data_IF_637698033502
#
_entry.id   IF_637698033502
#
_cell.length_a   1.000
_cell.length_b   1.000
_cell.length_c   1.000
_cell.angle_alpha   90.00
_cell.angle_beta   90.00
_cell.angle_gamma   90.00
#
_symmetry.space_group_name_H-M   'P 1'
#
loop_
_entity.id
_entity.type
_entity.pdbx_description
1 polymer ?
#
# COMPACT_ATOMS: atom_id res chain seq x y z
N UNK A 1 31.28 -21.93 -29.30
CA UNK A 1 30.26 -20.52 -29.77
C UNK A 1 28.80 -20.43 -29.36
N UNK A 2 28.70 -19.73 -28.39
CA UNK A 2 27.36 -19.22 -27.68
C UNK A 2 26.38 -18.63 -28.45
N UNK A 3 25.30 -19.09 -28.63
CA UNK A 3 24.55 -18.63 -29.83
C UNK A 3 23.09 -18.02 -28.82
N UNK A 4 22.99 -16.70 -29.07
CA UNK A 4 21.86 -15.97 -28.24
C UNK A 4 20.82 -15.84 -28.93
N UNK A 5 19.87 -16.12 -28.34
CA UNK A 5 18.50 -15.89 -29.06
C UNK A 5 18.01 -14.41 -28.98
N UNK A 6 17.59 -14.10 -30.03
CA UNK A 6 17.37 -12.47 -30.01
C UNK A 6 15.96 -12.51 -29.27
N UNK A 7 15.67 -11.72 -28.41
CA UNK A 7 14.93 -11.32 -27.34
C UNK A 7 14.19 -9.92 -27.46
N UNK A 8 12.54 -9.92 -28.55
CA UNK A 8 12.52 -8.52 -28.99
C UNK A 8 11.99 -7.84 -27.34
N UNK A 9 12.53 -6.68 -26.78
CA UNK A 9 12.20 -6.20 -25.91
C UNK A 9 10.77 -5.42 -26.52
N UNK A 10 9.53 -5.70 -26.19
CA UNK A 10 8.31 -4.48 -26.71
C UNK A 10 8.37 -4.05 -25.53
N UNK A 11 8.72 -2.75 -24.53
CA UNK A 11 8.12 -1.78 -24.11
C UNK A 11 6.26 -1.80 -24.02
N UNK A 12 5.77 -2.31 -22.95
CA UNK A 12 4.17 -2.57 -23.26
C UNK A 12 4.08 -1.31 -22.96
N UNK A 13 3.02 -0.31 -23.57
CA UNK A 13 2.19 0.71 -23.46
C UNK A 13 1.57 0.80 -22.27
N UNK A 14 1.05 1.28 -21.03
CA UNK A 14 0.78 1.12 -20.31
C UNK A 14 -0.55 1.74 -20.14
N UNK A 15 -1.64 0.33 -19.88
CA UNK A 15 -2.88 0.70 -19.90
C UNK A 15 -3.71 1.29 -18.82
N UNK A 16 -4.32 2.22 -19.36
CA UNK A 16 -5.50 2.83 -17.92
C UNK A 16 -5.82 2.27 -17.20
N UNK A 17 -5.13 2.76 -16.04
CA UNK A 17 -5.36 2.13 -14.65
C UNK A 17 -7.25 2.46 -14.62
N UNK A 18 -7.82 1.28 -14.79
CA UNK A 18 -9.73 1.48 -14.10
C UNK A 18 -9.46 2.24 -13.23
N UNK A 19 -10.68 3.70 -13.13
CA UNK A 19 -11.08 4.03 -11.95
C UNK A 19 -11.18 2.97 -10.72
N UNK A 20 -11.04 3.59 -9.63
CA UNK A 20 -11.52 2.86 -7.92
C UNK A 20 -12.88 3.14 -8.08
N UNK A 21 -14.07 1.69 -7.61
CA UNK A 21 -15.19 2.25 -7.16
C UNK A 21 -15.68 2.49 -6.37
N UNK A 22 -15.67 4.10 -6.07
CA UNK A 22 -15.50 4.56 -4.60
C UNK A 22 -16.44 5.38 -4.59
N UNK A 23 -17.74 5.89 -5.49
CA UNK A 23 -18.68 6.25 -5.81
C UNK A 23 -20.05 6.03 -4.70
N UNK A 24 -19.90 4.68 -3.73
CA UNK A 24 -20.63 5.00 -2.83
C UNK A 24 -19.97 5.22 -1.01
N UNK A 25 -18.81 5.43 -1.10
CA UNK A 25 -18.07 5.74 0.14
C UNK A 25 -17.32 7.71 -0.76
N UNK A 26 -17.85 8.24 -1.22
CA UNK A 26 -17.74 9.90 -1.53
C UNK A 26 -17.96 10.50 -0.83
N UNK A 27 -17.30 11.14 -0.44
CA UNK A 27 -17.49 12.35 0.90
C UNK A 27 -17.26 11.69 2.06
N UNK A 28 -17.14 10.47 2.34
CA UNK A 28 -17.25 9.84 4.04
C UNK A 28 -15.93 9.82 4.08
N UNK A 29 -15.68 9.70 5.32
CA UNK A 29 -14.51 9.52 6.24
C UNK A 29 -13.72 7.82 6.29
N UNK A 30 -13.13 7.38 5.95
CA UNK A 30 -12.95 5.79 5.66
C UNK A 30 -11.22 6.00 5.97
N UNK A 31 -11.55 4.53 7.23
CA UNK A 31 -9.98 4.32 7.85
C UNK A 31 -9.53 3.66 7.23
N UNK A 32 -8.20 3.40 6.74
CA UNK A 32 -7.44 2.80 6.28
C UNK A 32 -6.38 1.62 7.14
N UNK A 33 -6.70 0.45 7.86
CA UNK A 33 -6.11 -0.26 8.60
C UNK A 33 -4.37 -0.64 8.18
N UNK A 34 -3.79 -0.43 8.94
CA UNK A 34 -2.26 -0.70 8.60
C UNK A 34 -1.96 -1.87 8.22
N UNK A 35 -1.11 -2.06 7.34
CA UNK A 35 -0.54 -3.54 7.03
C UNK A 35 0.28 -3.47 7.83
N UNK A 36 -0.09 -5.42 8.28
CA UNK A 36 0.34 -6.11 9.32
C UNK A 36 1.33 -7.37 8.59
N UNK A 37 1.42 -7.48 7.52
CA UNK A 37 2.45 -8.12 6.70
C UNK A 37 2.84 -7.83 5.93
N UNK A 38 4.14 -7.95 5.38
CA UNK A 38 5.07 -7.63 4.11
C UNK A 38 6.33 -9.14 4.31
N UNK A 39 6.01 -9.83 3.60
CA UNK A 39 6.82 -11.32 3.33
C UNK A 39 7.62 -11.14 1.72
N UNK A 40 8.59 -11.24 1.71
CA UNK A 40 9.13 -12.13 0.98
C UNK A 40 9.35 -13.46 0.23
N UNK A 41 8.92 -13.76 -0.54
CA UNK A 41 8.62 -14.59 -1.53
C UNK A 41 10.15 -15.15 -1.82
N UNK A 42 10.87 -15.98 -1.21
CA UNK A 42 12.00 -16.77 -1.47
C UNK A 42 12.85 -17.20 -2.82
N UNK A 43 11.96 -17.32 -4.30
CA UNK A 43 12.62 -17.47 -4.87
C UNK A 43 12.73 -15.86 -5.67
N UNK A 44 12.08 -15.03 -5.08
CA UNK A 44 12.96 -13.95 -5.57
C UNK A 44 14.28 -13.15 -4.74
N UNK A 45 14.53 -13.59 -3.85
CA UNK A 45 15.45 -13.08 -2.65
C UNK A 45 15.88 -11.46 -2.18
N UNK A 46 14.12 -11.78 -2.70
CA UNK A 46 14.07 -9.68 -2.16
C UNK A 46 13.90 -9.90 -0.42
N UNK A 47 14.70 -10.46 0.35
CA UNK A 47 14.49 -10.63 1.52
C UNK A 47 15.79 -8.68 2.00
N UNK A 48 17.10 -9.02 1.29
CA UNK A 48 17.68 -7.92 1.23
C UNK A 48 17.10 -6.60 0.57
N UNK A 49 16.38 -6.19 0.00
CA UNK A 49 15.46 -5.40 -0.39
C UNK A 49 14.70 -4.55 0.40
N UNK A 50 14.08 -5.30 0.64
CA UNK A 50 12.76 -5.19 2.06
C UNK A 50 13.58 -4.19 3.42
N UNK A 51 14.67 -5.40 3.41
CA UNK A 51 15.45 -4.28 4.97
C UNK A 51 14.40 -4.34 5.90
N UNK A 52 14.71 -3.47 6.87
CA UNK A 52 13.46 -3.71 8.24
C UNK A 52 12.02 -4.14 7.94
N UNK A 53 11.91 -4.99 8.39
CA UNK A 53 10.54 -5.12 8.01
C UNK A 53 9.42 -3.96 9.06
N UNK A 54 9.56 -3.05 9.91
CA UNK A 54 8.76 -1.79 10.25
C UNK A 54 8.77 -1.02 9.49
N UNK A 55 10.00 -0.82 9.09
CA UNK A 55 10.30 0.43 7.86
C UNK A 55 9.61 0.00 6.64
N UNK A 56 9.76 -1.32 6.03
CA UNK A 56 9.01 -1.86 5.14
C UNK A 56 7.24 -1.44 5.08
N UNK A 57 6.61 -2.18 6.17
CA UNK A 57 5.18 -1.99 6.43
C UNK A 57 5.15 -0.73 6.19
N UNK A 58 5.91 0.28 6.94
CA UNK A 58 5.35 2.19 7.16
C UNK A 58 5.77 2.76 5.54
N UNK A 59 6.82 2.33 5.04
CA UNK A 59 6.47 2.64 3.30
C UNK A 59 5.64 2.56 2.96
N UNK A 60 5.02 1.06 3.02
CA UNK A 60 3.80 0.46 2.19
C UNK A 60 2.42 1.44 2.14
N UNK A 61 2.32 1.31 3.53
CA UNK A 61 1.01 2.02 4.12
C UNK A 61 1.05 3.60 3.41
N UNK A 62 2.60 4.32 3.56
CA UNK A 62 2.78 5.59 2.74
C UNK A 62 2.52 5.17 1.05
N UNK A 63 2.81 4.70 0.55
CA UNK A 63 2.91 4.08 -0.95
C UNK A 63 1.13 4.46 -1.29
N UNK A 64 0.40 3.00 -0.30
CA UNK A 64 -1.18 3.03 -0.27
C UNK A 64 -1.66 4.19 -0.48
N UNK A 65 -1.49 4.50 0.65
CA UNK A 65 -1.85 6.09 0.96
C UNK A 65 -2.03 7.57 0.11
N UNK A 66 -0.60 7.44 -0.34
CA UNK A 66 -0.46 8.23 -1.59
C UNK A 66 -1.36 8.07 -3.02
N UNK A 67 -1.79 6.82 -3.22
CA UNK A 67 -2.45 6.06 -4.06
C UNK A 67 -3.46 6.36 -3.65
N UNK A 68 -4.30 5.96 -2.72
CA UNK A 68 -5.56 6.00 -2.81
C UNK A 68 -5.63 7.91 -2.77
N UNK A 69 -5.12 8.64 -2.29
CA UNK A 69 -5.84 9.97 -2.39
C UNK A 69 -5.63 10.64 -3.97
N UNK A 70 -4.75 10.05 -4.14
CA UNK A 70 -4.45 10.01 -6.40
C UNK A 70 -5.53 9.39 -6.99
N UNK A 71 -6.13 8.77 -6.47
CA UNK A 71 -6.93 7.56 -7.66
C UNK A 71 -8.36 7.86 -6.98
N UNK A 72 -8.98 8.48 -5.62
CA UNK A 72 -10.04 8.57 -5.04
C UNK A 72 -10.14 10.12 -3.94
N UNK A 73 -9.82 11.21 -4.52
CA UNK A 73 -9.57 12.45 -3.99
C UNK A 73 -11.32 12.56 -3.34
N UNK A 74 -11.92 12.32 -3.26
CA UNK A 74 -13.34 13.15 -2.78
C UNK A 74 -13.78 11.81 -1.67
N UNK A 75 -12.76 10.78 -1.07
CA UNK A 75 -12.87 10.17 -0.17
C UNK A 75 -12.09 10.96 1.17
N UNK A 76 -12.47 10.78 2.08
CA UNK A 76 -11.50 11.50 3.55
C UNK A 76 -11.22 10.09 3.86
N UNK A 77 -9.51 9.96 3.77
CA UNK A 77 -9.21 8.50 4.18
C UNK A 77 -8.07 9.38 5.44
N UNK A 78 -8.36 8.18 6.14
CA UNK A 78 -7.73 8.00 7.48
C UNK A 78 -6.69 6.96 7.33
N UNK A 79 -5.57 7.35 7.33
CA UNK A 79 -4.22 6.64 6.93
C UNK A 79 -4.21 6.04 8.20
N UNK A 80 -2.99 4.69 8.77
CA UNK A 80 -2.52 4.37 9.53
C UNK A 80 -2.28 4.99 11.04
N UNK A 81 -1.57 6.01 10.05
CA UNK A 81 -0.51 7.12 11.71
C UNK A 81 -1.42 7.90 12.38
N UNK A 82 -2.97 8.20 11.57
CA UNK A 82 -3.76 9.16 12.61
C UNK A 82 -4.46 8.05 13.20
N UNK A 83 -4.85 6.99 12.85
CA UNK A 83 -5.19 5.94 13.53
C UNK A 83 -4.57 4.80 14.59
N UNK A 84 -3.35 5.14 14.76
CA UNK A 84 -2.50 4.96 15.84
C UNK A 84 -2.46 6.21 16.96
N UNK A 85 -2.11 7.29 16.13
CA UNK A 85 -2.65 8.55 17.05
C UNK A 85 -3.89 8.49 17.64
N UNK A 86 -5.03 8.28 17.34
CA UNK A 86 -6.41 8.29 17.70
C UNK A 86 -6.13 7.16 19.09
N UNK A 87 -6.14 5.88 18.48
CA UNK A 87 -5.76 4.63 19.54
C UNK A 87 -5.36 4.86 20.46
N UNK A 88 -3.64 5.69 20.49
CA UNK A 88 -3.51 6.01 21.75
C UNK A 88 -4.22 7.24 22.76
N UNK A 89 -4.49 8.20 22.22
CA UNK A 89 -5.46 8.96 22.65
C UNK A 89 -6.62 8.79 23.65
N UNK A 90 -7.30 7.64 23.02
CA UNK A 90 -8.83 7.00 23.40
C UNK A 90 -8.49 5.72 24.18
N UNK A 91 -7.65 5.34 24.58
CA UNK A 91 -7.48 3.39 24.94
C UNK A 91 -8.67 3.58 25.82
N UNK A 92 -9.11 1.88 25.39
CA UNK A 92 -10.29 1.22 26.00
C UNK A 92 -11.53 1.71 24.85
N UNK A 93 -11.40 2.88 24.19
CA UNK A 93 -12.77 3.06 23.07
C UNK A 93 -11.94 2.39 21.82
N UNK A 94 -10.77 2.94 21.30
CA UNK A 94 -10.17 2.76 20.35
C UNK A 94 -8.74 1.71 20.42
N UNK A 95 -9.30 0.12 19.87
CA UNK A 95 -8.62 -1.08 19.76
C UNK A 95 -7.24 -0.36 18.67
N UNK A 96 -5.82 -0.98 19.36
CA UNK A 96 -4.89 -1.01 18.71
C UNK A 96 -5.15 -1.47 17.13
N UNK A 97 -4.53 -0.97 16.15
CA UNK A 97 -5.04 -1.10 14.72
C UNK A 97 -3.84 -1.65 14.35
N UNK A 98 -3.00 -1.95 14.78
CA UNK A 98 -1.93 -2.59 14.43
C UNK A 98 -2.20 -4.58 15.12
N UNK A 99 -3.17 -5.00 15.67
CA UNK A 99 -3.44 -5.63 16.31
C UNK A 99 -4.23 -6.70 15.79
#
# INVERSE_FOLDING_TARGET
MLTACPHKSATPTPEPTAPLPTAGIAAQQVGVLPLTLVAAEDSLHWEAVLGERRTALAQSDSIIGTLLKARAPEVTWVLPDELRRVARRAPGIAPAPDQ
#
